data_IF_355762960423
#
_entry.id   IF_355762960423
#
_cell.length_a   1.000
_cell.length_b   1.000
_cell.length_c   1.000
_cell.angle_alpha   90.00
_cell.angle_beta   90.00
_cell.angle_gamma   90.00
#
_symmetry.space_group_name_H-M   'P 1'
#
loop_
_entity.id
_entity.type
_entity.pdbx_description
1 polymer ?
#
# COMPACT_ATOMS: atom_id res chain seq x y z
N UNK A 1 -0.69 -33.50 25.13
CA UNK A 1 -0.82 -31.82 25.62
C UNK A 1 -0.06 -31.51 24.21
N UNK A 2 -0.89 -30.68 23.48
CA UNK A 2 -0.43 -30.47 22.16
C UNK A 2 0.62 -28.78 22.38
N UNK A 3 2.20 -29.10 22.20
CA UNK A 3 2.26 -27.47 22.26
C UNK A 3 2.34 -26.74 20.99
N UNK A 4 1.26 -25.87 21.32
CA UNK A 4 1.31 -25.14 19.67
C UNK A 4 2.52 -23.90 20.14
N UNK A 5 3.37 -23.96 19.41
CA UNK A 5 4.50 -23.17 18.94
C UNK A 5 3.73 -21.75 18.72
N UNK A 6 3.52 -20.91 19.83
CA UNK A 6 3.45 -19.34 19.07
C UNK A 6 4.73 -18.94 18.79
N UNK A 7 4.34 -18.72 17.32
CA UNK A 7 5.15 -18.29 15.97
C UNK A 7 4.88 -16.72 16.24
N UNK A 8 5.37 -16.08 16.98
CA UNK A 8 5.43 -15.06 17.26
C UNK A 8 5.64 -14.33 15.78
N UNK A 9 4.53 -13.85 15.15
CA UNK A 9 4.41 -12.89 13.83
C UNK A 9 5.02 -12.07 13.91
N UNK A 10 6.69 -11.88 13.57
CA UNK A 10 7.51 -10.25 13.39
C UNK A 10 6.33 -9.37 12.75
N UNK A 11 6.01 -8.14 13.51
CA UNK A 11 5.44 -7.22 12.39
C UNK A 11 3.92 -7.14 13.63
N UNK A 12 3.52 -7.95 14.48
CA UNK A 12 2.13 -7.43 14.87
C UNK A 12 2.03 -6.07 15.58
N UNK A 13 3.38 -5.60 16.17
CA UNK A 13 3.07 -4.71 16.79
C UNK A 13 3.28 -3.23 16.01
N UNK A 14 3.09 -3.19 14.26
CA UNK A 14 3.08 -2.34 13.62
C UNK A 14 1.67 -2.18 13.59
N UNK A 15 0.50 -1.59 14.00
CA UNK A 15 -0.81 -1.87 13.62
C UNK A 15 -1.02 -1.02 12.36
N UNK A 16 -1.15 -0.98 11.07
CA UNK A 16 -1.32 -0.61 9.96
C UNK A 16 -2.56 -0.37 10.04
N UNK A 17 -2.90 1.22 9.66
CA UNK A 17 -4.10 1.60 9.46
C UNK A 17 -5.24 0.49 9.41
N UNK A 18 -5.90 0.44 9.77
CA UNK A 18 -7.53 -0.38 9.15
C UNK A 18 -7.75 -0.02 7.89
N UNK A 19 -7.56 0.97 7.96
CA UNK A 19 -8.26 1.99 6.52
C UNK A 19 -7.23 3.18 5.73
N UNK A 20 -7.04 2.86 4.46
CA UNK A 20 -5.65 3.38 3.43
C UNK A 20 -6.55 4.18 2.91
N UNK A 21 -5.39 5.05 1.86
CA UNK A 21 -6.01 5.88 1.05
C UNK A 21 -5.15 5.34 -0.01
N UNK A 22 -5.70 4.69 -1.36
CA UNK A 22 -4.90 5.03 -2.46
C UNK A 22 -5.22 5.77 -3.60
N UNK A 23 -4.49 5.97 -4.77
CA UNK A 23 -4.34 6.59 -5.82
C UNK A 23 -5.06 5.77 -7.20
N UNK A 24 -6.18 5.97 -7.44
CA UNK A 24 -6.98 5.45 -8.36
C UNK A 24 -7.63 6.29 -9.51
N UNK A 25 -6.87 5.82 -10.87
CA UNK A 25 -7.97 6.46 -12.10
C UNK A 25 -8.80 5.95 -12.26
N UNK A 26 -9.85 6.16 -12.35
CA UNK A 26 -10.98 5.98 -12.29
C UNK A 26 -11.58 5.26 -13.78
N UNK A 27 -10.86 6.03 -15.06
CA UNK A 27 -11.17 5.63 -16.49
C UNK A 27 -10.04 4.94 -16.57
N UNK A 28 -9.53 4.28 -16.11
CA UNK A 28 -8.23 3.48 -16.71
C UNK A 28 -8.22 2.25 -16.02
N UNK A 29 -8.80 2.39 -14.65
CA UNK A 29 -8.47 1.45 -13.70
C UNK A 29 -7.03 0.67 -13.31
N UNK A 30 -6.62 2.34 -13.15
CA UNK A 30 -5.11 2.02 -13.03
C UNK A 30 -4.83 2.64 -11.46
N UNK A 31 -3.73 2.03 -10.60
CA UNK A 31 -3.76 2.68 -9.62
C UNK A 31 -2.31 3.35 -9.24
N UNK A 32 -2.04 3.91 -7.98
CA UNK A 32 -0.97 4.68 -7.94
C UNK A 32 0.40 3.51 -7.30
N UNK A 33 1.57 3.46 -8.07
CA UNK A 33 2.70 2.22 -7.37
C UNK A 33 3.41 3.48 -7.21
N UNK A 34 4.57 2.64 -6.17
CA UNK A 34 5.58 3.36 -6.19
C UNK A 34 6.84 1.86 -6.19
N UNK A 35 8.43 2.47 -6.93
CA UNK A 35 9.23 1.32 -6.56
C UNK A 35 10.33 2.45 -5.43
N UNK A 36 10.44 1.60 -4.39
CA UNK A 36 11.66 1.81 -3.11
C UNK A 36 12.61 0.76 -3.07
N UNK A 37 13.93 0.92 -3.52
CA UNK A 37 14.93 -0.02 -3.18
C UNK A 37 15.09 -1.10 -4.53
N UNK A 38 14.23 -0.54 -5.03
CA UNK A 38 13.58 -2.25 -6.00
C UNK A 38 12.39 -2.92 -6.06
N UNK A 39 11.50 -2.79 -4.53
CA UNK A 39 10.19 -3.43 -4.18
C UNK A 39 9.45 -2.23 -5.39
N UNK A 40 8.67 -3.45 -5.73
CA UNK A 40 7.62 -2.61 -6.54
C UNK A 40 6.15 -2.75 -5.73
N UNK A 41 5.74 -1.90 -5.65
CA UNK A 41 4.39 -1.88 -4.57
C UNK A 41 2.99 -0.84 -4.93
N UNK A 42 2.11 -1.28 -4.14
CA UNK A 42 0.27 -0.44 -4.18
C UNK A 42 1.16 0.44 -3.62
N UNK A 43 0.80 1.91 -3.40
CA UNK A 43 1.31 3.16 -2.77
C UNK A 43 -0.41 3.24 -2.20
N UNK A 44 -0.07 3.06 -0.60
CA UNK A 44 -0.82 3.24 0.11
C UNK A 44 -0.65 4.46 1.38
N UNK A 45 -1.64 5.31 1.60
CA UNK A 45 -1.50 6.35 2.98
C UNK A 45 -2.11 6.17 3.90
N UNK A 46 -2.06 6.52 5.28
CA UNK A 46 -2.97 6.92 6.27
C UNK A 46 -3.91 7.78 6.62
N UNK A 47 -3.28 8.47 5.51
CA UNK A 47 -4.42 10.11 5.15
C UNK A 47 -4.42 10.19 3.61
N UNK A 48 -5.82 11.14 3.59
CA UNK A 48 -6.03 11.42 2.15
C UNK A 48 -5.18 12.59 1.58
N UNK A 49 -4.65 13.36 2.67
CA UNK A 49 -3.80 14.34 2.14
C UNK A 49 -2.35 14.17 1.96
N UNK A 50 -1.85 12.57 2.38
CA UNK A 50 -0.53 11.77 1.95
C UNK A 50 -0.79 11.80 0.76
N UNK A 51 -1.70 11.09 0.46
CA UNK A 51 -2.26 10.55 -1.24
C UNK A 51 -2.29 11.63 -2.44
N UNK A 52 -2.65 12.85 -1.70
CA UNK A 52 -3.26 13.86 -2.57
C UNK A 52 -1.70 14.56 -2.86
N UNK A 53 -0.46 14.45 -2.34
CA UNK A 53 0.60 15.27 -2.27
C UNK A 53 1.32 14.65 -3.11
N UNK A 54 1.40 12.95 -3.05
CA UNK A 54 2.14 12.13 -3.82
C UNK A 54 1.59 12.15 -5.32
N UNK A 55 0.05 11.85 -5.56
CA UNK A 55 -0.21 12.53 -6.77
C UNK A 55 -0.15 13.93 -7.35
N UNK A 56 0.21 14.89 -6.75
CA UNK A 56 1.34 16.22 -6.98
C UNK A 56 2.33 15.97 -6.70
N UNK A 57 2.78 15.59 -6.77
CA UNK A 57 4.23 15.20 -6.67
C UNK A 57 5.31 14.28 -7.76
N UNK A 58 4.13 13.55 -7.89
CA UNK A 58 4.40 12.31 -9.33
C UNK A 58 4.00 13.20 -10.87
N UNK A 59 3.21 14.17 -10.68
CA UNK A 59 2.41 14.90 -11.49
C UNK A 59 1.09 14.08 -12.27
N UNK A 60 0.41 12.95 -10.98
CA UNK A 60 -0.44 12.07 -11.59
C UNK A 60 -1.73 12.45 -11.93
N UNK A 61 -1.61 13.52 -12.99
CA UNK A 61 -3.03 14.29 -13.26
C UNK A 61 -3.94 13.19 -13.51
N UNK A 62 -5.05 13.38 -13.02
CA UNK A 62 -6.14 12.82 -13.28
C UNK A 62 -6.64 11.69 -12.22
N UNK A 63 -5.73 10.92 -11.10
CA UNK A 63 -5.86 10.07 -10.20
C UNK A 63 -6.47 10.84 -9.03
N UNK A 64 -7.66 9.94 -8.67
CA UNK A 64 -8.10 10.08 -7.29
C UNK A 64 -7.93 9.27 -5.95
N UNK A 65 -7.96 10.15 -5.33
CA UNK A 65 -7.69 9.22 -3.71
C UNK A 65 -9.22 8.33 -3.43
N UNK A 66 -8.58 7.33 -2.96
CA UNK A 66 -9.75 6.13 -3.26
C UNK A 66 -9.35 5.30 -1.25
N UNK A 67 -10.54 5.66 -0.72
CA UNK A 67 -10.31 4.83 0.72
C UNK A 67 -10.68 3.23 0.42
N UNK A 68 -9.87 2.70 0.95
CA UNK A 68 -9.99 1.30 1.19
C UNK A 68 -9.55 0.68 2.54
N UNK A 69 -10.07 -0.53 3.06
CA UNK A 69 -9.44 -1.15 3.72
C UNK A 69 -8.21 -1.72 3.52
N UNK A 70 -7.82 -2.62 4.71
CA UNK A 70 -5.60 -2.80 4.62
C UNK A 70 -6.10 -4.03 3.68
N UNK A 71 -7.25 -4.74 4.17
CA UNK A 71 -7.01 -6.06 3.31
C UNK A 71 -7.79 -5.91 1.86
N UNK A 72 -8.57 -4.91 1.93
CA UNK A 72 -8.79 -4.66 0.20
C UNK A 72 -7.91 -3.82 -0.37
N UNK A 73 -6.95 -2.99 0.09
CA UNK A 73 -5.69 -2.66 -0.51
C UNK A 73 -4.91 -3.75 -0.74
N UNK A 74 -4.34 -4.42 -0.20
CA UNK A 74 -3.90 -5.88 -0.17
C UNK A 74 -4.40 -6.83 -1.19
N UNK A 75 -5.47 -6.92 -1.27
CA UNK A 75 -6.50 -7.80 -2.58
C UNK A 75 -6.10 -6.93 -4.11
N UNK A 76 -6.08 -5.81 -4.19
CA UNK A 76 -5.79 -4.78 -5.27
C UNK A 76 -4.24 -5.00 -5.85
N UNK A 77 -3.97 -5.12 -4.62
CA UNK A 77 -2.30 -5.29 -4.81
C UNK A 77 -1.52 -7.18 -5.58
N UNK A 78 -2.43 -7.69 -4.88
CA UNK A 78 -2.28 -9.14 -5.81
C UNK A 78 -2.96 -9.23 -6.75
N UNK A 79 -4.30 -8.90 -7.11
CA UNK A 79 -4.27 -8.58 -8.29
C UNK A 79 -3.41 -8.27 -9.61
N UNK A 80 -2.61 -7.12 -8.94
CA UNK A 80 -1.82 -6.51 -10.26
C UNK A 80 -0.90 -7.12 -10.73
N UNK A 81 -0.32 -7.37 -11.83
CA UNK A 81 0.62 -7.87 -12.82
C UNK A 81 1.49 -7.90 -12.42
N UNK A 82 2.57 -7.99 -12.43
CA UNK A 82 4.15 -8.20 -12.29
C UNK A 82 4.86 -6.83 -12.64
N UNK A 83 5.20 -5.73 -11.88
CA UNK A 83 6.25 -6.26 -10.87
C UNK A 83 5.82 -5.98 -9.30
N UNK A 84 4.36 -5.59 -9.10
CA UNK A 84 3.93 -5.35 -8.17
C UNK A 84 3.82 -6.71 -7.17
N UNK A 85 4.24 -6.60 -5.75
CA UNK A 85 4.88 -7.67 -5.10
C UNK A 85 4.24 -7.20 -3.49
N UNK A 86 4.24 -6.41 -3.09
CA UNK A 86 4.24 -4.99 -1.78
C UNK A 86 2.93 -4.30 -1.90
N UNK A 87 2.25 -4.03 -0.43
CA UNK A 87 1.48 -2.76 -0.54
C UNK A 87 2.62 -1.96 0.35
N UNK A 88 2.71 -0.57 0.27
CA UNK A 88 3.32 0.30 0.67
C UNK A 88 2.91 1.29 1.36
N UNK A 89 2.88 1.67 2.55
CA UNK A 89 2.83 2.90 3.18
C UNK A 89 3.65 3.64 3.08
N UNK A 90 3.05 4.75 2.62
CA UNK A 90 4.09 6.07 1.60
C UNK A 90 3.72 7.15 2.50
N UNK A 91 3.63 7.24 4.38
CA UNK A 91 3.80 8.71 4.81
C UNK A 91 4.67 8.97 4.40
N UNK A 92 5.76 8.20 5.20
CA UNK A 92 7.48 8.87 4.53
C UNK A 92 7.82 8.30 3.65
N UNK A 93 8.05 9.17 2.54
CA UNK A 93 9.16 8.46 1.11
C UNK A 93 10.47 8.52 1.27
N UNK A 94 11.09 9.02 2.74
CA UNK A 94 12.15 8.07 3.35
C UNK A 94 12.11 6.77 4.09
N UNK A 95 11.22 6.53 4.51
CA UNK A 95 10.94 5.17 5.21
C UNK A 95 9.87 4.59 4.87
N UNK A 96 9.38 3.73 3.72
CA UNK A 96 7.86 3.31 3.42
C UNK A 96 7.74 2.44 4.05
N UNK A 97 6.65 1.97 5.01
CA UNK A 97 6.19 0.71 5.66
C UNK A 97 5.94 -0.49 4.29
N UNK A 98 6.44 -1.65 4.38
CA UNK A 98 6.63 -2.70 2.98
C UNK A 98 5.61 -3.52 3.70
N UNK A 99 4.72 -3.78 2.76
CA UNK A 99 3.88 -4.71 3.31
C UNK A 99 3.92 -5.87 2.36
N UNK A 100 4.69 -7.02 2.03
CA UNK A 100 4.31 -7.87 0.95
C UNK A 100 3.35 -8.79 1.11
N UNK A 101 2.76 -9.19 -0.01
CA UNK A 101 1.46 -9.71 -0.42
C UNK A 101 1.30 -10.70 -1.05
N UNK A 102 2.53 -11.42 -1.07
CA UNK A 102 2.27 -12.61 -2.29
C UNK A 102 2.29 -14.00 -1.94
#
# INVERSE_FOLDING_TARGET
MTETLELTLLGLDETFPNEVFVLHHPNTDRYGCFCHEGVHGLACFSSEKGAFRFAEWIDLSGMMTKELSFDEARDVAKERPMPVISLMVLDNPDDPQIHYVR
#
